data_IF_364478846821
#
_entry.id   IF_364478846821
#
_cell.length_a   1.000
_cell.length_b   1.000
_cell.length_c   1.000
_cell.angle_alpha   90.00
_cell.angle_beta   90.00
_cell.angle_gamma   90.00
#
_symmetry.space_group_name_H-M   'P 1'
#
loop_
_entity.id
_entity.type
_entity.pdbx_description
1 polymer ?
#
# COMPACT_ATOMS: atom_id res chain seq x y z
N UNK A 1 4.10 -12.91 -11.14
CA UNK A 1 3.83 -13.82 -10.37
C UNK A 1 2.94 -13.46 -9.42
N UNK A 2 1.38 -14.54 -8.84
CA UNK A 2 0.26 -13.84 -8.28
C UNK A 2 0.86 -13.91 -6.85
N UNK A 3 0.20 -12.86 -6.19
CA UNK A 3 0.48 -13.49 -4.43
C UNK A 3 -0.66 -13.78 -3.88
N UNK A 4 -0.09 -15.37 -3.48
CA UNK A 4 -1.35 -16.24 -2.77
C UNK A 4 -1.47 -15.63 -1.64
N UNK A 5 -2.37 -14.82 -1.12
CA UNK A 5 -2.74 -14.67 -0.14
C UNK A 5 -3.14 -15.51 1.20
N UNK A 6 -3.61 -16.81 0.96
CA UNK A 6 -3.66 -17.55 2.00
C UNK A 6 -2.64 -18.51 2.16
N UNK A 7 -1.85 -18.38 1.09
CA UNK A 7 -0.39 -19.31 0.90
C UNK A 7 0.28 -18.17 2.04
N UNK A 8 0.23 -17.06 2.13
CA UNK A 8 1.07 -15.97 2.96
C UNK A 8 0.34 -15.86 4.05
N UNK A 9 -1.16 -15.40 4.18
CA UNK A 9 -1.44 -15.38 5.53
C UNK A 9 -0.86 -16.73 6.63
N UNK A 10 -1.21 -17.93 6.14
CA UNK A 10 -0.68 -19.26 6.87
C UNK A 10 1.18 -19.27 6.93
N UNK A 11 1.49 -18.47 6.14
CA UNK A 11 3.39 -19.01 6.38
C UNK A 11 3.28 -17.73 7.59
N UNK A 12 2.54 -16.23 7.77
CA UNK A 12 2.17 -15.69 9.06
C UNK A 12 2.30 -15.92 10.01
N UNK A 13 1.22 -16.61 10.48
CA UNK A 13 0.69 -17.63 11.10
C UNK A 13 1.12 -18.37 11.73
N UNK A 14 2.21 -19.33 10.63
CA UNK A 14 3.27 -20.27 11.26
C UNK A 14 4.05 -19.46 11.89
N UNK A 15 4.59 -18.66 11.49
CA UNK A 15 5.75 -17.81 11.84
C UNK A 15 5.37 -17.40 13.13
N UNK A 16 4.65 -16.51 13.33
CA UNK A 16 3.95 -16.21 15.29
C UNK A 16 3.87 -17.17 15.69
N UNK A 17 2.99 -18.10 15.65
CA UNK A 17 3.47 -19.74 16.03
C UNK A 17 4.60 -19.99 16.96
N UNK A 18 5.52 -19.99 15.64
CA UNK A 18 7.26 -20.17 16.39
C UNK A 18 7.81 -19.84 17.38
N UNK A 19 7.03 -18.19 16.82
CA UNK A 19 8.27 -17.13 17.62
C UNK A 19 7.41 -17.08 19.31
N UNK A 20 6.15 -17.40 19.49
CA UNK A 20 5.20 -17.99 20.76
C UNK A 20 6.02 -19.04 20.87
N UNK A 21 6.01 -20.20 20.31
CA UNK A 21 6.76 -21.17 20.62
C UNK A 21 8.40 -20.86 21.24
N UNK A 22 9.19 -20.17 20.91
CA UNK A 22 10.32 -19.76 20.95
C UNK A 22 10.44 -19.16 22.82
N UNK A 23 9.64 -18.71 22.99
CA UNK A 23 9.59 -18.01 24.28
C UNK A 23 9.55 -19.20 25.79
N UNK A 24 9.19 -20.32 24.93
CA UNK A 24 9.29 -21.07 25.79
C UNK A 24 10.85 -22.04 26.06
N UNK A 25 11.45 -21.65 25.02
CA UNK A 25 13.39 -21.92 25.07
C UNK A 25 13.97 -21.19 26.61
N UNK A 26 14.90 -21.46 26.49
CA UNK A 26 15.93 -21.06 28.08
C UNK A 26 16.37 -20.07 27.20
N UNK A 27 16.17 -18.74 28.26
CA UNK A 27 16.31 -17.15 27.89
C UNK A 27 17.62 -17.04 28.71
N UNK A 28 18.72 -16.96 27.98
CA UNK A 28 20.04 -16.57 28.79
C UNK A 28 20.32 -15.35 29.01
N UNK A 29 19.82 -14.38 28.55
CA UNK A 29 19.73 -12.84 28.85
C UNK A 29 19.31 -12.43 28.68
N UNK A 30 18.90 -10.61 28.95
CA UNK A 30 18.04 -9.58 28.40
C UNK A 30 18.02 -9.66 27.05
N UNK A 31 19.09 -9.54 26.50
CA UNK A 31 18.97 -9.16 25.16
C UNK A 31 18.79 -9.99 24.35
N UNK A 32 19.07 -11.75 24.67
CA UNK A 32 18.11 -12.60 23.63
C UNK A 32 16.43 -12.74 23.92
N UNK A 33 15.72 -11.96 25.05
CA UNK A 33 14.57 -11.93 25.69
C UNK A 33 13.92 -10.51 24.44
N UNK A 34 14.58 -9.97 24.67
CA UNK A 34 14.41 -8.47 23.98
C UNK A 34 14.37 -8.48 22.57
N UNK A 35 15.51 -9.59 22.05
CA UNK A 35 15.20 -9.90 20.32
C UNK A 35 14.11 -10.92 19.87
N UNK A 36 13.99 -11.90 20.62
CA UNK A 36 12.76 -12.97 20.39
C UNK A 36 11.21 -12.09 21.13
N UNK A 37 11.11 -11.58 22.30
CA UNK A 37 9.65 -10.18 22.17
C UNK A 37 10.10 -9.34 20.78
N UNK A 38 10.78 -8.58 20.25
CA UNK A 38 11.03 -7.70 18.93
C UNK A 38 10.36 -8.54 17.72
N UNK A 39 11.15 -10.17 17.51
CA UNK A 39 10.67 -11.08 16.36
C UNK A 39 8.98 -11.36 16.67
N UNK A 40 8.61 -11.39 17.85
CA UNK A 40 7.11 -11.88 18.08
C UNK A 40 6.14 -10.95 17.55
N UNK A 41 6.96 -9.49 18.24
CA UNK A 41 5.90 -7.98 17.56
C UNK A 41 6.16 -7.70 16.07
N UNK A 42 7.18 -8.20 15.39
CA UNK A 42 7.66 -7.63 14.33
C UNK A 42 6.44 -8.90 13.34
N UNK A 43 6.64 -10.15 13.51
CA UNK A 43 5.96 -11.34 13.21
C UNK A 43 4.40 -10.71 13.29
N UNK A 44 3.69 -10.50 14.24
CA UNK A 44 2.28 -10.53 15.12
C UNK A 44 1.66 -8.81 13.80
N UNK A 45 2.77 -7.95 14.17
CA UNK A 45 2.18 -6.26 13.44
C UNK A 45 1.58 -6.98 11.68
N UNK A 46 2.77 -7.70 11.15
CA UNK A 46 2.99 -8.06 9.70
C UNK A 46 1.17 -8.97 9.89
N UNK A 47 1.10 -9.81 10.62
CA UNK A 47 -0.13 -10.53 10.65
C UNK A 47 -1.23 -9.74 10.67
N UNK A 48 -1.06 -8.74 11.78
CA UNK A 48 -2.31 -7.81 11.89
C UNK A 48 -2.37 -6.81 10.50
N UNK A 49 -1.06 -6.83 9.96
CA UNK A 49 -1.53 -5.70 8.60
C UNK A 49 -2.29 -6.55 7.17
N UNK A 50 -1.81 -7.76 7.36
CA UNK A 50 -2.15 -8.39 6.34
C UNK A 50 -3.71 -8.82 6.94
N UNK A 51 -4.37 -8.99 7.96
CA UNK A 51 -5.77 -9.29 8.24
C UNK A 51 -6.59 -7.72 8.05
N UNK A 52 -5.83 -6.70 8.58
CA UNK A 52 -6.40 -5.64 8.02
C UNK A 52 -6.93 -5.61 6.75
N UNK A 53 -8.57 -5.28 7.39
CA UNK A 53 -9.60 -5.03 6.10
C UNK A 53 -8.91 -3.80 5.15
N UNK A 54 -8.02 -3.82 4.18
CA UNK A 54 -7.64 -2.70 3.22
C UNK A 54 -8.32 -3.36 1.75
N UNK A 55 -9.44 -3.38 2.15
CA UNK A 55 -10.58 -3.41 0.67
C UNK A 55 -9.92 -2.76 -0.40
N UNK A 56 -10.36 -3.09 -1.49
CA UNK A 56 -10.34 -2.24 -2.50
C UNK A 56 -11.84 -2.03 -2.11
N UNK A 57 -12.01 -0.51 -2.58
CA UNK A 57 -13.20 0.40 -2.32
C UNK A 57 -12.98 1.15 -3.40
N UNK A 58 -14.04 1.22 -4.37
CA UNK A 58 -14.04 1.96 -5.68
C UNK A 58 -14.28 3.48 -4.87
N UNK A 59 -13.55 4.32 -4.85
CA UNK A 59 -13.55 5.76 -4.79
C UNK A 59 -14.47 6.67 -5.73
N UNK A 60 -15.69 6.60 -5.11
CA UNK A 60 -16.46 7.17 -6.17
C UNK A 60 -16.90 8.69 -5.40
N UNK A 61 -15.64 9.58 -5.71
CA UNK A 61 -16.12 11.38 -5.14
C UNK A 61 -15.64 12.15 -6.49
N UNK A 62 -16.91 12.02 -7.29
CA UNK A 62 -16.83 12.50 -8.60
C UNK A 62 -17.75 14.21 -8.63
N UNK A 63 -16.67 15.62 -8.13
CA UNK A 63 -16.97 16.40 -8.09
C UNK A 63 -16.96 16.98 -9.43
N UNK A 64 -18.34 17.34 -10.39
CA UNK A 64 -18.13 18.00 -11.72
C UNK A 64 -17.70 19.34 -11.34
N UNK A 65 -16.60 19.78 -11.67
CA UNK A 65 -16.15 21.31 -11.86
C UNK A 65 -17.12 21.75 -13.11
N UNK A 66 -17.05 23.27 -13.18
CA UNK A 66 -17.39 24.12 -14.65
C UNK A 66 -17.13 23.63 -15.35
N UNK A 67 -17.15 24.27 -16.58
CA UNK A 67 -16.80 23.38 -17.82
C UNK A 67 -15.75 22.23 -18.13
N UNK A 68 -17.30 21.22 -17.83
CA UNK A 68 -16.79 20.39 -18.43
C UNK A 68 -15.23 18.86 -17.66
N UNK A 69 -14.82 19.80 -16.74
CA UNK A 69 -13.77 19.26 -15.76
C UNK A 69 -14.49 18.29 -14.71
N UNK A 70 -13.52 17.67 -14.31
CA UNK A 70 -14.11 16.25 -13.17
C UNK A 70 -12.83 16.26 -12.54
N UNK A 71 -13.07 16.55 -10.95
CA UNK A 71 -12.01 16.08 -9.85
C UNK A 71 -12.57 14.67 -9.59
N UNK A 72 -11.60 13.97 -9.51
CA UNK A 72 -11.98 12.78 -9.25
C UNK A 72 -11.05 13.12 -7.40
N UNK A 73 -10.74 12.64 -5.96
CA UNK A 73 -10.77 12.79 -5.10
C UNK A 73 -10.91 11.58 -4.12
N UNK A 74 -10.09 11.12 -2.92
CA UNK A 74 -10.06 10.56 -1.69
C UNK A 74 -9.55 11.38 -1.19
N UNK A 75 -9.98 12.66 -0.82
CA UNK A 75 -9.31 13.17 -0.02
C UNK A 75 -7.86 13.70 0.92
N UNK A 76 -7.35 12.70 0.46
CA UNK A 76 -5.60 13.01 0.64
C UNK A 76 -4.89 13.07 -0.41
N UNK A 77 -5.89 12.72 -1.88
CA UNK A 77 -5.44 12.68 -3.49
C UNK A 77 -6.67 13.64 -4.43
N UNK A 78 -6.16 14.38 -4.98
CA UNK A 78 -7.25 14.96 -6.19
C UNK A 78 -6.47 14.75 -7.37
N UNK A 79 -7.49 14.33 -8.61
CA UNK A 79 -7.12 14.20 -10.21
C UNK A 79 -8.43 15.13 -10.30
N UNK A 80 -7.82 16.69 -11.48
CA UNK A 80 -8.51 16.67 -12.35
C UNK A 80 -8.28 15.86 -13.76
N UNK A 81 -9.28 15.70 -14.16
CA UNK A 81 -9.51 15.27 -15.48
C UNK A 81 -10.94 16.16 -16.66
N UNK A 82 -10.50 16.43 -17.86
CA UNK A 82 -11.12 16.60 -18.90
C UNK A 82 -11.43 15.30 -19.44
N UNK A 83 -12.56 15.64 -20.16
CA UNK A 83 -13.06 14.40 -21.82
C UNK A 83 -12.30 15.17 -22.87
N UNK A 84 -12.30 16.60 -22.80
CA UNK A 84 -11.22 16.64 -24.26
C UNK A 84 -9.84 16.75 -23.83
N UNK A 85 -9.31 16.87 -22.80
CA UNK A 85 -7.59 16.92 -22.69
C UNK A 85 -7.14 15.57 -22.00
N UNK A 86 -7.90 14.85 -21.70
CA UNK A 86 -7.44 13.71 -20.53
C UNK A 86 -7.14 14.55 -19.19
N UNK A 87 -6.07 13.82 -18.41
CA UNK A 87 -5.43 14.46 -16.90
C UNK A 87 -5.01 15.66 -17.19
N UNK A 88 -5.26 16.71 -15.88
CA UNK A 88 -4.79 17.78 -15.63
C UNK A 88 -3.93 18.14 -14.86
N UNK A 89 -4.11 17.50 -13.63
CA UNK A 89 -3.40 17.95 -12.65
C UNK A 89 -3.23 16.58 -11.90
N UNK A 90 -2.69 16.36 -10.60
CA UNK A 90 -2.41 15.36 -9.89
C UNK A 90 -2.15 16.23 -8.60
N UNK A 91 -2.72 16.19 -7.47
CA UNK A 91 -2.12 16.59 -5.96
C UNK A 91 -2.51 16.04 -5.09
N UNK A 92 -1.08 15.57 -4.52
CA UNK A 92 -1.33 14.50 -2.96
C UNK A 92 -0.29 15.04 -2.12
N UNK A 93 0.14 16.17 -2.07
CA UNK A 93 1.28 17.28 -0.85
C UNK A 93 2.49 16.39 -0.92
N UNK A 94 2.82 15.72 -1.87
CA UNK A 94 3.90 15.31 -2.82
C UNK A 94 4.49 15.45 -4.25
N UNK A 95 5.46 16.16 -4.26
CA UNK A 95 5.60 16.60 -5.61
C UNK A 95 6.01 15.51 -6.18
N UNK A 96 7.43 14.30 -5.79
CA UNK A 96 7.79 13.16 -6.41
C UNK A 96 6.34 12.34 -7.01
N UNK A 97 5.40 12.09 -6.25
CA UNK A 97 4.39 11.22 -6.20
C UNK A 97 3.54 11.96 -7.12
N UNK A 98 3.16 13.20 -7.36
CA UNK A 98 2.76 14.15 -8.27
C UNK A 98 2.69 13.63 -9.64
N UNK A 99 4.45 14.10 -9.67
CA UNK A 99 4.76 13.61 -11.05
C UNK A 99 4.86 12.22 -11.62
N UNK A 100 5.44 11.43 -10.80
CA UNK A 100 5.16 10.11 -11.51
C UNK A 100 3.54 9.36 -11.39
N UNK A 101 2.53 9.32 -10.92
CA UNK A 101 1.19 9.25 -10.99
C UNK A 101 1.13 10.02 -12.93
N UNK A 102 0.97 11.53 -12.84
CA UNK A 102 0.86 11.95 -13.46
C UNK A 102 1.40 11.63 -15.36
N UNK A 103 2.31 11.16 -14.81
CA UNK A 103 3.23 10.89 -15.99
C UNK A 103 2.94 9.63 -16.43
N UNK A 104 2.68 8.29 -15.18
CA UNK A 104 1.77 7.39 -15.40
C UNK A 104 0.48 7.16 -16.21
N UNK A 105 -0.25 8.31 -15.82
CA UNK A 105 -1.73 8.35 -16.59
C UNK A 105 -1.89 9.22 -17.71
N UNK A 106 -0.83 10.32 -18.28
CA UNK A 106 -0.80 10.72 -19.56
C UNK A 106 0.44 9.71 -20.64
N UNK A 107 0.64 8.40 -19.82
CA UNK A 107 1.19 7.62 -21.35
C UNK A 107 0.08 6.56 -21.70
N UNK A 108 -1.38 6.68 -21.01
CA UNK A 108 -2.11 5.74 -21.27
C UNK A 108 -3.29 7.04 -22.48
N UNK A 109 -4.34 5.71 -23.03
CA UNK A 109 -5.26 6.95 -23.83
C UNK A 109 -6.02 6.93 -22.71
N UNK A 110 -7.04 8.12 -23.37
CA UNK A 110 -7.86 8.71 -22.76
C UNK A 110 -9.28 8.01 -21.97
N UNK A 111 -9.59 7.28 -22.90
CA UNK A 111 -10.82 5.96 -22.58
C UNK A 111 -9.67 5.33 -21.02
N UNK A 112 -8.77 5.06 -21.15
CA UNK A 112 -8.08 4.17 -20.23
C UNK A 112 -7.82 5.05 -18.79
N UNK A 113 -7.14 6.46 -19.14
CA UNK A 113 -7.27 6.85 -18.02
C UNK A 113 -8.01 7.40 -17.08
N UNK A 114 -9.43 7.19 -17.31
CA UNK A 114 -10.48 7.30 -16.64
C UNK A 114 -10.53 6.20 -15.39
N UNK A 115 -10.18 5.08 -15.82
CA UNK A 115 -10.33 3.66 -15.01
C UNK A 115 -8.95 3.82 -14.01
N UNK A 116 -8.15 4.04 -14.89
CA UNK A 116 -6.71 4.07 -13.96
C UNK A 116 -6.78 5.26 -12.98
N UNK A 117 -7.18 6.56 -13.10
CA UNK A 117 -7.53 7.29 -12.23
C UNK A 117 -8.15 6.64 -10.96
N UNK A 118 -9.18 6.13 -10.93
CA UNK A 118 -10.03 5.69 -10.02
C UNK A 118 -9.20 4.38 -9.57
N UNK A 119 -8.30 3.35 -10.01
CA UNK A 119 -7.59 2.33 -9.12
C UNK A 119 -6.30 3.25 -8.51
N UNK A 120 -5.89 4.07 -9.25
CA UNK A 120 -4.67 5.27 -8.26
C UNK A 120 -5.32 5.38 -7.04
N UNK A 121 -6.48 6.13 -7.01
CA UNK A 121 -7.59 6.64 -6.03
C UNK A 121 -7.50 5.77 -5.04
N UNK A 122 -8.14 4.63 -5.26
CA UNK A 122 -7.97 3.37 -4.49
C UNK A 122 -6.72 3.18 -3.71
N UNK A 123 -5.94 2.65 -4.26
CA UNK A 123 -4.51 2.60 -4.33
C UNK A 123 -3.69 3.05 -2.85
N UNK A 124 -4.41 4.81 -3.31
CA UNK A 124 -3.36 5.98 -2.21
C UNK A 124 -4.28 6.07 -1.55
N UNK A 125 -5.47 5.50 -1.09
CA UNK A 125 -6.59 5.57 -0.05
C UNK A 125 -5.45 5.01 1.42
N UNK A 126 -5.72 5.92 2.21
CA UNK A 126 -5.10 5.88 3.50
C UNK A 126 -3.53 5.84 2.92
N UNK A 127 -2.93 6.15 2.44
CA UNK A 127 -1.36 6.42 1.90
C UNK A 127 -0.43 6.45 2.99
N UNK A 128 -0.76 7.14 3.88
CA UNK A 128 0.08 7.89 4.70
C UNK A 128 0.37 6.52 6.26
N UNK A 129 -0.84 5.93 6.16
CA UNK A 129 -0.92 4.84 7.62
C UNK A 129 -0.73 3.76 7.09
N UNK A 130 -0.50 3.18 5.70
CA UNK A 130 -0.31 2.01 5.57
C UNK A 130 0.98 1.68 5.39
N UNK A 131 0.91 -0.05 6.03
CA UNK A 131 1.95 -0.67 6.64
C UNK A 131 2.62 -1.92 5.03
N UNK A 132 4.44 -2.20 5.37
CA UNK A 132 4.69 -2.62 4.47
C UNK A 132 4.09 -4.52 4.76
N UNK A 133 3.60 -5.22 4.15
CA UNK A 133 3.00 -6.52 4.17
C UNK A 133 3.83 -7.40 4.34
N UNK A 134 5.48 -6.94 4.32
CA UNK A 134 6.29 -7.93 4.35
C UNK A 134 7.22 -8.09 5.82
N UNK A 135 7.29 -6.28 5.84
CA UNK A 135 8.19 -6.36 7.28
C UNK A 135 7.40 -5.74 8.85
N UNK A 136 5.78 -5.05 8.09
CA UNK A 136 5.14 -4.69 9.15
C UNK A 136 5.61 -3.17 9.64
N UNK A 137 6.74 -2.54 8.71
CA UNK A 137 6.52 -1.30 9.14
C UNK A 137 6.09 0.23 7.92
N UNK A 138 5.61 1.00 8.38
CA UNK A 138 5.23 2.24 7.39
C UNK A 138 6.25 1.70 6.00
N UNK A 139 5.27 2.23 4.69
CA UNK A 139 5.51 1.84 3.80
C UNK A 139 6.21 2.85 2.89
N UNK A 140 6.03 4.00 3.95
CA UNK A 140 6.41 5.36 3.61
C UNK A 140 7.26 5.57 4.77
N UNK A 141 8.39 6.32 4.58
CA UNK A 141 9.39 6.97 5.31
C UNK A 141 9.14 8.20 5.61
N UNK A 142 9.03 9.22 6.32
CA UNK A 142 8.92 10.43 6.70
C UNK A 142 9.55 11.48 5.45
N UNK A 143 10.68 11.08 4.82
CA UNK A 143 11.82 11.86 3.68
C UNK A 143 11.17 11.04 2.62
N UNK A 144 10.51 10.00 1.95
CA UNK A 144 9.99 9.63 1.19
C UNK A 144 10.86 9.01 0.42
N UNK A 145 11.46 8.54 0.70
CA UNK A 145 12.63 7.59 0.21
C UNK A 145 12.75 6.57 -0.46
N UNK A 146 11.70 5.75 0.35
CA UNK A 146 11.39 4.14 -0.14
C UNK A 146 10.22 4.20 -1.18
N UNK A 147 10.82 3.39 -2.61
CA UNK A 147 9.70 3.09 -3.54
C UNK A 147 8.41 2.42 -2.70
N UNK A 148 7.45 2.77 -3.13
CA UNK A 148 5.99 1.99 -2.56
C UNK A 148 5.75 0.81 -3.80
N UNK A 149 5.61 -0.73 -3.74
CA UNK A 149 4.57 -1.13 -4.44
C UNK A 149 2.94 -1.78 -3.83
N UNK A 150 2.49 -1.12 -4.41
CA UNK A 150 1.17 -1.59 -4.21
C UNK A 150 0.74 -2.56 -5.36
N UNK A 151 -0.13 -3.74 -5.07
CA UNK A 151 -0.62 -4.71 -5.76
C UNK A 151 -2.22 -4.77 -5.31
N UNK A 152 -3.27 -5.29 -5.76
CA UNK A 152 -4.40 -5.73 -5.98
C UNK A 152 -4.33 -6.75 -6.15
N UNK A 153 -4.75 -7.90 -5.17
CA UNK A 153 -4.94 -9.56 -4.80
C UNK A 153 -6.28 -9.83 -4.73
N UNK A 154 -7.36 -10.10 -5.50
CA UNK A 154 -8.58 -9.98 -5.50
C UNK A 154 -9.81 -8.68 -5.23
N UNK A 155 -9.71 -8.81 -3.57
CA UNK A 155 -10.53 -7.76 -2.94
C UNK A 155 -9.71 -6.58 -2.33
N UNK A 156 -8.19 -7.21 -2.30
CA UNK A 156 -7.56 -6.27 -1.56
C UNK A 156 -6.07 -6.34 -1.82
N UNK A 157 -5.78 -4.87 -0.82
CA UNK A 157 -4.56 -3.83 -1.32
C UNK A 157 -3.64 -4.04 -0.18
N UNK A 158 -2.46 -4.79 -0.96
CA UNK A 158 -0.97 -5.00 -0.22
C UNK A 158 -0.07 -3.83 -0.48
N UNK A 159 0.47 -3.62 0.38
CA UNK A 159 1.38 -2.99 0.17
C UNK A 159 2.99 -3.26 0.50
N UNK A 160 4.25 -2.71 -0.38
CA UNK A 160 5.16 -3.22 0.05
C UNK A 160 6.27 -2.21 -0.29
N UNK A 161 7.51 -2.28 0.31
CA UNK A 161 8.65 -1.09 0.41
C UNK A 161 9.42 -2.04 -0.95
N UNK A 162 9.61 -1.52 -1.67
CA UNK A 162 10.44 -1.93 -3.47
C UNK A 162 11.88 -3.12 -2.83
N UNK A 163 12.12 -2.51 -2.03
CA UNK A 163 13.38 -3.89 -1.23
C UNK A 163 12.66 -4.79 -0.57
N UNK A 164 11.67 -5.04 0.24
CA UNK A 164 11.04 -6.18 0.38
C UNK A 164 10.36 -6.65 -0.47
N UNK A 165 9.47 -6.18 -1.28
CA UNK A 165 9.13 -6.99 -2.67
C UNK A 165 10.08 -7.60 -3.34
N UNK A 166 11.45 -7.24 -3.64
CA UNK A 166 11.95 -7.85 -4.42
C UNK A 166 12.77 -8.95 -3.84
N UNK A 167 12.95 -8.82 -2.53
CA UNK A 167 12.86 -10.15 -1.78
C UNK A 167 12.35 -11.56 -1.80
N UNK A 168 10.95 -11.43 -2.52
CA UNK A 168 10.52 -12.21 -2.72
C UNK A 168 10.17 -12.40 -3.97
N UNK A 169 11.18 -12.21 -5.11
CA UNK A 169 11.17 -12.72 -6.31
C UNK A 169 13.04 -13.16 -6.72
#
# INVERSE_FOLDING_TARGET
>A
MIFDKKIFLKRQIKRVLYDIAMLKTIINDEKDFLCKLTNLHEAYKVLMTTLEDNKYRPVDVIEKIEDGLIKYTNKQMEIIFSDKHGVLSVEMGNLSLNKFIFDKLIMLVKSDQKNEIKHILCLYDNYTETNCNICGSFVISHDLSIPIIKQIEGDDIFSFHSCCYNSLC
#
